data_IF_816546585957
#
_entry.id   IF_816546585957
#
_cell.length_a   1.000
_cell.length_b   1.000
_cell.length_c   1.000
_cell.angle_alpha   90.00
_cell.angle_beta   90.00
_cell.angle_gamma   90.00
#
_symmetry.space_group_name_H-M   'P 1'
#
loop_
_entity.id
_entity.type
_entity.pdbx_description
1 polymer ?
#
# COMPACT_ATOMS: atom_id res chain seq x y z
N UNK A 1 -24.88 2.45 -5.13
CA UNK A 1 -23.79 1.40 -5.43
C UNK A 1 -22.99 1.02 -6.55
N UNK A 2 -21.75 2.04 -7.11
CA UNK A 2 -21.71 2.28 -8.68
C UNK A 2 -20.48 0.50 -9.05
N UNK A 3 -20.44 -0.16 -8.17
CA UNK A 3 -19.88 -1.45 -8.18
C UNK A 3 -20.36 -2.52 -7.98
N UNK A 4 -20.60 -3.31 -9.19
CA UNK A 4 -20.92 -4.78 -9.54
C UNK A 4 -20.40 -5.52 -8.93
N UNK A 5 -21.80 -6.36 -8.29
CA UNK A 5 -21.30 -7.74 -7.33
C UNK A 5 -20.84 -8.83 -7.73
N UNK A 6 -19.39 -9.26 -7.10
CA UNK A 6 -19.01 -10.16 -7.79
C UNK A 6 -18.34 -10.97 -6.28
N UNK A 7 -18.69 -12.40 -6.09
CA UNK A 7 -17.66 -13.30 -5.47
C UNK A 7 -16.54 -12.93 -5.38
N UNK A 8 -15.53 -12.27 -5.24
CA UNK A 8 -14.07 -11.97 -5.74
C UNK A 8 -13.32 -10.91 -4.76
N UNK A 9 -12.06 -11.57 -4.76
CA UNK A 9 -11.38 -10.84 -3.94
C UNK A 9 -11.31 -9.32 -4.12
N UNK A 10 -11.36 -9.02 -5.69
CA UNK A 10 -11.30 -8.14 -6.29
C UNK A 10 -12.21 -6.64 -5.45
N UNK A 11 -13.89 -7.06 -6.23
CA UNK A 11 -14.57 -6.76 -5.37
C UNK A 11 -14.75 -6.51 -3.55
N UNK A 12 -14.59 -7.00 -3.24
CA UNK A 12 -14.48 -7.02 -1.68
C UNK A 12 -13.17 -6.00 -1.34
N UNK A 13 -12.29 -6.11 -1.90
CA UNK A 13 -11.28 -4.45 -2.24
C UNK A 13 -11.88 -3.68 -2.52
N UNK A 14 -12.15 -3.96 -3.90
CA UNK A 14 -13.15 -2.16 -4.39
C UNK A 14 -14.13 -1.35 -3.27
N UNK A 15 -14.84 -2.52 -3.14
CA UNK A 15 -16.35 -1.67 -2.47
C UNK A 15 -15.85 -1.27 -1.05
N UNK A 16 -14.63 -2.18 -0.20
CA UNK A 16 -14.07 -1.69 0.83
C UNK A 16 -13.46 -0.28 0.78
N UNK A 17 -12.58 -0.13 0.09
CA UNK A 17 -11.92 0.98 -0.70
C UNK A 17 -12.67 1.97 -0.95
N UNK A 18 -13.68 2.57 -2.10
CA UNK A 18 -13.81 3.50 -2.85
C UNK A 18 -15.24 3.58 -2.68
N UNK A 19 -15.81 2.89 -1.59
CA UNK A 19 -17.76 3.02 -1.19
C UNK A 19 -17.53 3.13 0.44
N UNK A 20 -17.07 2.11 0.83
CA UNK A 20 -17.86 1.65 2.32
C UNK A 20 -16.67 2.23 3.19
N UNK A 21 -15.35 3.10 3.16
CA UNK A 21 -14.95 4.02 3.91
C UNK A 21 -15.20 5.12 4.26
N UNK A 22 -15.77 5.84 2.91
CA UNK A 22 -16.64 7.14 3.09
C UNK A 22 -18.02 6.88 3.72
N UNK A 23 -18.75 6.17 3.20
CA UNK A 23 -20.02 5.99 4.30
C UNK A 23 -19.63 5.53 5.45
N UNK A 24 -18.66 4.72 5.74
CA UNK A 24 -18.41 4.98 7.65
C UNK A 24 -18.25 5.97 8.00
N UNK A 25 -17.70 7.38 6.99
CA UNK A 25 -16.91 8.59 7.31
C UNK A 25 -18.73 9.45 7.70
N UNK A 26 -19.72 9.13 7.01
CA UNK A 26 -20.91 9.51 7.60
C UNK A 26 -21.84 9.02 8.61
N UNK A 27 -21.40 8.20 9.34
CA UNK A 27 -22.02 7.68 10.13
C UNK A 27 -22.02 8.91 11.73
N UNK A 28 -23.14 8.51 12.46
CA UNK A 28 -23.08 9.24 13.21
C UNK A 28 -21.97 9.09 14.30
N UNK A 29 -21.71 7.83 14.58
CA UNK A 29 -20.22 7.65 15.70
C UNK A 29 -19.41 8.24 14.90
N UNK A 30 -18.86 8.83 13.46
CA UNK A 30 -17.51 9.39 13.02
C UNK A 30 -18.05 10.19 13.26
N UNK A 31 -19.25 11.09 12.79
CA UNK A 31 -19.57 12.84 13.11
C UNK A 31 -19.49 13.34 14.26
N UNK A 32 -19.36 12.43 15.15
CA UNK A 32 -19.09 13.01 16.48
C UNK A 32 -17.97 13.44 17.14
N UNK A 33 -16.63 12.79 16.35
CA UNK A 33 -15.11 13.06 16.50
C UNK A 33 -14.37 12.24 17.76
N UNK A 34 -16.07 11.54 18.76
CA UNK A 34 -15.21 10.84 19.52
C UNK A 34 -14.96 9.50 18.88
N UNK A 35 -14.13 8.29 19.82
CA UNK A 35 -13.52 6.99 19.47
C UNK A 35 -14.73 6.53 19.45
N UNK A 36 -14.38 5.55 18.81
CA UNK A 36 -15.57 4.08 18.15
C UNK A 36 -15.16 2.80 17.81
N UNK A 37 -15.67 1.99 18.12
CA UNK A 37 -15.43 0.88 17.49
C UNK A 37 -16.10 0.10 16.19
N UNK A 38 -15.12 0.38 15.34
CA UNK A 38 -15.47 0.51 13.52
C UNK A 38 -16.01 -1.01 13.19
N UNK A 39 -15.74 -1.80 14.01
CA UNK A 39 -16.14 -3.52 13.14
C UNK A 39 -18.05 -3.08 13.69
N UNK A 40 -18.27 -2.95 14.38
CA UNK A 40 -20.37 -2.82 14.49
C UNK A 40 -20.74 -1.96 13.49
N UNK A 41 -20.10 -0.84 13.20
CA UNK A 41 -20.59 0.24 11.93
C UNK A 41 -20.07 -0.82 11.10
N UNK A 42 -19.15 -1.09 10.50
CA UNK A 42 -18.73 -1.84 9.10
C UNK A 42 -19.87 -2.76 8.61
N UNK A 43 -20.12 -3.65 9.83
CA UNK A 43 -21.31 -4.87 9.77
C UNK A 43 -22.88 -3.95 9.54
N UNK A 44 -23.19 -3.05 10.04
CA UNK A 44 -24.51 -2.06 9.95
C UNK A 44 -24.41 -1.69 8.87
N UNK A 45 -23.37 -0.77 8.01
CA UNK A 45 -23.20 -0.53 6.48
C UNK A 45 -23.28 -1.18 5.72
N UNK A 46 -22.22 -2.77 5.85
CA UNK A 46 -22.46 -3.71 4.86
C UNK A 46 -23.89 -3.66 4.56
N UNK A 47 -24.24 -4.12 5.53
CA UNK A 47 -26.28 -4.75 5.50
C UNK A 47 -26.96 -3.47 4.43
N UNK A 48 -26.34 -2.78 4.41
CA UNK A 48 -27.59 -1.94 3.38
C UNK A 48 -26.71 -2.03 2.07
N UNK A 49 -26.03 -2.60 1.75
CA UNK A 49 -25.41 -2.71 0.14
C UNK A 49 -25.53 -4.11 0.08
N UNK A 50 -25.35 -5.13 0.77
CA UNK A 50 -25.17 -6.65 0.39
C UNK A 50 -26.23 -7.04 1.10
N UNK A 51 -26.71 -8.94 0.56
CA UNK A 51 -27.80 -9.38 1.23
C UNK A 51 -26.85 -9.94 2.26
N UNK A 52 -27.29 -10.83 3.07
CA UNK A 52 -26.81 -11.67 3.54
C UNK A 52 -26.12 -13.10 2.81
N UNK A 53 -27.17 -13.40 1.84
CA UNK A 53 -26.86 -14.59 0.83
C UNK A 53 -25.58 -13.95 0.23
N UNK A 54 -25.25 -13.18 0.02
CA UNK A 54 -24.00 -12.02 -0.87
C UNK A 54 -22.66 -12.51 -0.06
N UNK A 55 -23.15 -11.53 0.97
CA UNK A 55 -22.53 -11.93 2.35
C UNK A 55 -21.94 -13.18 2.42
N UNK A 56 -22.59 -14.41 2.58
CA UNK A 56 -22.18 -16.13 3.21
C UNK A 56 -21.57 -16.72 1.70
N UNK A 57 -21.42 -15.89 0.69
CA UNK A 57 -20.81 -16.62 -0.27
C UNK A 57 -18.82 -16.41 0.19
N UNK A 58 -18.53 -17.75 -0.57
CA UNK A 58 -17.47 -17.83 -0.25
C UNK A 58 -16.56 -17.67 -1.72
N UNK A 59 -15.19 -17.62 -1.76
CA UNK A 59 -14.08 -17.57 -3.34
C UNK A 59 -12.97 -18.04 -2.69
N UNK A 60 -12.20 -18.89 -3.33
CA UNK A 60 -10.71 -19.04 -3.19
C UNK A 60 -9.86 -18.36 -2.48
N UNK A 61 -9.36 -18.18 -1.30
CA UNK A 61 -8.57 -17.53 -1.07
C UNK A 61 -7.03 -17.43 -1.68
N UNK A 62 -6.46 -16.15 -1.66
CA UNK A 62 -5.17 -15.68 -2.75
C UNK A 62 -4.05 -16.87 -2.29
N UNK A 63 -4.32 -16.99 -0.79
CA UNK A 63 -2.42 -17.31 -0.15
C UNK A 63 -2.70 -18.91 -0.10
N UNK A 64 -3.90 -19.39 0.04
CA UNK A 64 -3.01 -21.00 1.47
C UNK A 64 -4.38 -21.61 -0.63
N UNK A 65 -3.31 -22.68 -1.00
CA UNK A 65 -4.43 -23.73 -2.10
C UNK A 65 -5.85 -24.64 -1.02
N UNK A 66 -6.74 -24.43 -1.69
CA UNK A 66 -7.70 -25.18 -0.94
C UNK A 66 -8.43 -24.50 0.48
N UNK A 67 -8.38 -22.94 0.57
CA UNK A 67 -9.09 -22.36 1.66
C UNK A 67 -10.00 -21.65 0.66
N UNK A 68 -10.98 -21.16 1.73
CA UNK A 68 -12.37 -20.50 0.99
C UNK A 68 -11.97 -19.18 1.50
N UNK A 69 -12.42 -18.17 1.56
CA UNK A 69 -12.71 -16.50 2.47
C UNK A 69 -13.98 -16.05 1.96
N UNK A 70 -14.75 -15.94 3.02
CA UNK A 70 -16.04 -15.51 2.63
C UNK A 70 -16.39 -14.38 2.73
N UNK A 71 -17.31 -13.43 1.56
CA UNK A 71 -17.11 -11.97 1.12
C UNK A 71 -17.19 -10.95 2.58
N UNK A 72 -18.07 -11.48 3.18
CA UNK A 72 -18.55 -10.43 4.07
C UNK A 72 -17.26 -10.42 5.22
N UNK A 73 -16.73 -11.59 5.61
CA UNK A 73 -15.16 -11.49 6.24
C UNK A 73 -14.36 -10.70 5.62
N UNK A 74 -14.16 -10.94 4.80
CA UNK A 74 -12.90 -10.25 3.58
C UNK A 74 -13.28 -9.02 3.84
N UNK A 75 -14.60 -8.24 3.33
CA UNK A 75 -14.71 -6.69 3.08
C UNK A 75 -14.77 -6.02 4.62
N UNK A 76 -15.23 -6.59 6.05
CA UNK A 76 -14.71 -6.20 7.08
C UNK A 76 -13.03 -6.08 7.24
N UNK A 77 -12.06 -6.81 6.71
CA UNK A 77 -10.52 -7.38 6.41
C UNK A 77 -10.32 -5.75 5.97
N UNK A 78 -10.26 -5.97 4.67
CA UNK A 78 -9.87 -4.81 3.93
C UNK A 78 -10.43 -3.20 4.12
N UNK A 79 -11.61 -3.25 5.25
CA UNK A 79 -12.31 -1.82 5.59
C UNK A 79 -10.99 -1.71 6.87
N UNK A 80 -10.88 -2.57 7.78
CA UNK A 80 -10.49 -2.07 8.74
C UNK A 80 -9.03 -2.30 8.70
N UNK A 81 -8.44 -2.81 7.31
CA UNK A 81 -6.91 -2.71 7.03
C UNK A 81 -7.04 -1.29 6.48
N UNK A 82 -7.41 -0.56 6.02
CA UNK A 82 -7.42 0.71 4.93
C UNK A 82 -7.96 1.69 6.02
N UNK A 83 -8.81 1.54 7.11
CA UNK A 83 -9.34 2.69 7.91
C UNK A 83 -8.02 2.79 8.96
N UNK A 84 -6.68 1.77 9.07
CA UNK A 84 -5.79 1.78 9.84
C UNK A 84 -4.29 2.38 9.07
N UNK A 85 -4.81 1.91 7.55
CA UNK A 85 -3.23 2.02 6.67
C UNK A 85 -3.78 2.72 5.83
N UNK A 86 -4.47 3.16 4.83
CA UNK A 86 -4.22 4.10 4.26
C UNK A 86 -4.01 5.32 4.09
N UNK A 87 -3.64 5.89 2.99
CA UNK A 87 -3.45 7.34 3.25
C UNK A 87 -4.43 8.49 3.05
N UNK A 88 -5.40 8.21 2.33
CA UNK A 88 -6.32 8.58 1.95
C UNK A 88 -7.55 8.21 2.95
N UNK A 89 -7.09 7.42 3.87
CA UNK A 89 -8.22 7.09 5.51
C UNK A 89 -8.40 7.97 5.89
N UNK A 90 -9.97 8.68 6.12
CA UNK A 90 -10.84 9.30 6.66
C UNK A 90 -10.56 9.25 8.37
N UNK A 91 -10.01 7.55 8.84
CA UNK A 91 -9.90 7.56 10.01
C UNK A 91 -8.66 7.47 10.72
N UNK A 92 -8.58 7.62 12.07
CA UNK A 92 -7.11 7.98 13.00
C UNK A 92 -7.25 6.55 13.77
N UNK A 93 -6.10 5.51 13.40
CA UNK A 93 -6.49 4.15 14.35
C UNK A 93 -5.80 4.85 15.68
N UNK A 94 -6.60 4.34 17.01
CA UNK A 94 -6.37 4.85 18.66
C UNK A 94 -5.08 3.47 19.13
N UNK A 95 -5.17 2.71 18.45
CA UNK A 95 -4.34 2.00 19.03
C UNK A 95 -4.95 0.21 19.33
N UNK A 96 -4.80 -0.48 20.31
CA UNK A 96 -5.48 -1.57 20.62
C UNK A 96 -6.96 -2.18 20.50
N UNK A 97 -7.60 -2.57 19.59
CA UNK A 97 -9.55 -3.45 20.17
C UNK A 97 -9.88 -2.19 19.29
N UNK A 98 -9.08 -1.92 17.82
CA UNK A 98 -9.86 -1.21 16.92
C UNK A 98 -10.92 -0.28 17.06
N UNK A 99 -10.61 0.24 18.03
CA UNK A 99 -10.96 2.04 18.30
C UNK A 99 -10.08 2.57 17.27
N UNK A 100 -11.33 3.59 16.38
CA UNK A 100 -11.04 4.67 15.77
C UNK A 100 -11.92 5.94 15.69
N UNK A 101 -11.60 7.05 15.35
CA UNK A 101 -12.48 8.20 15.40
C UNK A 101 -11.95 8.68 13.70
N UNK A 102 -13.16 10.00 13.57
CA UNK A 102 -12.82 10.87 12.29
C UNK A 102 -11.77 11.59 12.22
N UNK A 103 -10.88 11.74 11.57
CA UNK A 103 -9.69 12.78 11.36
C UNK A 103 -10.33 14.40 11.43
N UNK A 104 -10.04 15.32 12.07
CA UNK A 104 -10.28 16.42 12.17
C UNK A 104 -10.30 17.19 11.12
N UNK A 105 -11.02 18.50 10.86
CA UNK A 105 -10.67 19.32 9.13
C UNK A 105 -9.19 19.72 9.40
N UNK A 106 -8.43 20.18 10.77
CA UNK A 106 -7.30 20.50 10.99
C UNK A 106 -6.35 19.68 10.84
N UNK A 107 -6.40 18.21 10.91
CA UNK A 107 -5.30 17.12 10.81
C UNK A 107 -5.70 16.87 8.92
N UNK A 108 -6.50 16.82 8.14
CA UNK A 108 -6.85 16.89 7.04
C UNK A 108 -5.89 18.10 5.93
N UNK A 109 -6.22 19.19 6.78
CA UNK A 109 -5.64 20.47 6.79
C UNK A 109 -3.95 20.55 6.49
N UNK A 110 -3.68 19.92 7.61
CA UNK A 110 -2.65 19.43 7.98
C UNK A 110 -1.45 18.43 7.07
N UNK A 111 -2.57 17.45 6.54
CA UNK A 111 -2.34 15.99 5.97
C UNK A 111 -2.17 16.91 4.16
N UNK A 112 -3.10 17.81 3.67
CA UNK A 112 -3.08 18.21 2.67
C UNK A 112 -1.99 19.52 2.06
N UNK A 113 -1.55 19.73 3.92
CA UNK A 113 -0.45 20.92 3.19
C UNK A 113 0.89 20.24 3.47
N UNK A 114 0.76 19.37 4.26
CA UNK A 114 2.19 18.34 4.14
C UNK A 114 2.12 17.68 2.92
N UNK A 115 1.16 17.02 2.50
CA UNK A 115 1.05 16.47 0.82
C UNK A 115 1.63 17.81 -0.04
N UNK A 116 1.43 18.87 0.00
CA UNK A 116 2.03 19.87 -0.97
C UNK A 116 3.25 20.42 -0.73
N UNK A 117 3.48 20.45 1.07
CA UNK A 117 4.75 20.74 0.68
C UNK A 117 5.86 19.34 0.78
N UNK A 118 5.71 17.92 0.79
CA UNK A 118 5.97 17.23 0.24
C UNK A 118 6.48 16.91 -1.45
N UNK A 119 6.34 18.36 -2.06
CA UNK A 119 6.71 18.14 -3.23
C UNK A 119 7.71 19.27 -3.18
N UNK A 120 8.30 19.65 -2.23
CA UNK A 120 9.81 19.99 -2.20
C UNK A 120 10.23 20.91 -0.79
N UNK A 121 10.22 19.67 -0.09
CA UNK A 121 11.24 19.49 1.56
C UNK A 121 11.98 18.48 1.48
N UNK A 122 13.79 19.16 1.62
CA UNK A 122 14.34 18.60 2.02
C UNK A 122 14.29 18.26 3.58
N UNK A 123 14.14 16.95 4.16
CA UNK A 123 14.30 16.65 5.48
C UNK A 123 15.18 16.91 5.96
N UNK A 124 15.60 17.15 7.13
CA UNK A 124 16.83 17.02 8.08
C UNK A 124 17.46 15.26 8.12
N UNK A 125 18.44 15.26 8.34
CA UNK A 125 19.65 14.17 8.01
C UNK A 125 19.36 13.25 9.17
N UNK A 126 17.93 12.74 9.22
CA UNK A 126 18.46 11.15 10.28
C UNK A 126 18.73 10.11 9.35
N UNK A 127 20.22 10.10 9.94
CA UNK A 127 20.96 9.03 9.24
C UNK A 127 20.40 7.42 9.47
N UNK A 128 19.61 6.77 9.01
CA UNK A 128 18.92 5.49 9.10
C UNK A 128 19.70 4.77 8.55
N UNK A 129 20.19 3.88 8.68
CA UNK A 129 21.03 2.70 8.28
C UNK A 129 19.71 1.39 7.65
N UNK A 130 19.89 0.41 6.11
CA UNK A 130 18.98 -0.10 5.66
C UNK A 130 19.23 -0.67 4.95
N UNK A 131 17.93 -0.65 4.04
CA UNK A 131 18.67 -1.81 3.02
C UNK A 131 17.77 -1.33 1.39
N UNK A 132 18.45 -1.33 0.45
CA UNK A 132 17.70 -0.94 -0.50
C UNK A 132 17.57 -2.33 -1.19
N UNK A 133 16.31 -2.23 -1.81
CA UNK A 133 15.92 -3.66 -2.62
C UNK A 133 15.23 -3.62 -4.00
N UNK A 134 15.56 -4.39 -4.85
CA UNK A 134 15.18 -4.59 -5.91
C UNK A 134 14.24 -5.54 -6.14
N UNK A 135 12.83 -5.60 -6.62
CA UNK A 135 11.99 -6.46 -7.25
C UNK A 135 11.24 -6.11 -8.66
N UNK A 136 10.80 -7.21 -9.04
CA UNK A 136 10.04 -7.27 -10.23
C UNK A 136 9.06 -8.33 -10.02
N UNK A 137 7.61 -8.14 -10.90
CA UNK A 137 7.04 -9.43 -11.01
C UNK A 137 7.03 -10.51 -12.36
N UNK A 138 6.59 -12.06 -12.12
CA UNK A 138 7.09 -13.20 -13.34
C UNK A 138 6.72 -12.52 -14.46
N UNK A 139 5.40 -12.30 -14.38
CA UNK A 139 4.81 -11.88 -15.61
C UNK A 139 5.67 -10.41 -16.93
N UNK A 140 6.09 -9.62 -15.69
CA UNK A 140 6.93 -8.27 -16.66
C UNK A 140 8.44 -8.40 -16.73
N UNK A 141 8.87 -9.39 -15.91
CA UNK A 141 10.64 -9.86 -15.89
C UNK A 141 10.62 -10.20 -17.77
N UNK A 142 11.92 -9.58 -18.44
CA UNK A 142 12.62 -9.62 -19.33
C UNK A 142 13.97 -10.27 -19.31
N UNK A 143 13.78 -11.40 -19.93
CA UNK A 143 15.35 -12.12 -20.14
C UNK A 143 16.62 -10.84 -21.10
N UNK A 144 17.44 -10.53 -20.84
CA UNK A 144 18.77 -9.54 -21.37
C UNK A 144 17.82 -8.66 -21.68
N UNK A 145 17.17 -8.11 -21.69
CA UNK A 145 16.65 -6.40 -21.89
C UNK A 145 16.31 -5.71 -20.66
N UNK A 146 16.46 -4.13 -20.08
CA UNK A 146 15.68 -4.02 -19.47
C UNK A 146 14.01 -4.15 -19.36
N UNK A 147 13.53 -4.13 -18.23
CA UNK A 147 12.22 -4.33 -17.49
C UNK A 147 11.70 -3.79 -16.21
N UNK A 148 10.53 -3.46 -16.10
CA UNK A 148 9.80 -2.93 -14.82
C UNK A 148 10.99 -3.58 -13.36
N UNK A 149 11.17 -2.81 -13.00
CA UNK A 149 12.09 -3.06 -11.47
C UNK A 149 11.33 -1.80 -10.63
N UNK A 150 11.13 -1.81 -9.69
CA UNK A 150 10.62 -1.68 -8.30
C UNK A 150 12.14 -1.46 -7.80
N UNK A 151 12.70 0.05 -7.26
CA UNK A 151 13.70 -0.14 -6.16
C UNK A 151 13.06 0.53 -4.95
N UNK A 152 13.51 0.24 -4.07
CA UNK A 152 12.67 0.95 -2.58
C UNK A 152 13.45 0.30 -1.99
N UNK A 153 13.14 0.89 -0.22
CA UNK A 153 14.16 0.87 1.01
C UNK A 153 13.31 0.26 2.27
N UNK A 154 13.92 -0.38 3.21
CA UNK A 154 13.40 -0.54 4.58
C UNK A 154 14.65 -0.32 5.32
N UNK A 155 14.29 0.68 6.65
CA UNK A 155 15.09 0.24 7.67
C UNK A 155 14.87 -0.91 8.50
N UNK A 156 13.52 -2.01 8.50
CA UNK A 156 14.05 -2.89 8.94
C UNK A 156 14.32 -3.66 8.73
N UNK A 157 14.72 -4.69 9.68
CA UNK A 157 15.72 -6.30 9.19
C UNK A 157 15.50 -7.04 8.36
N UNK A 158 14.03 -7.11 7.70
CA UNK A 158 14.07 -8.04 6.59
C UNK A 158 13.20 -7.26 5.47
N UNK A 159 14.14 -7.83 4.39
CA UNK A 159 13.85 -6.83 2.74
C UNK A 159 12.21 -7.85 2.44
N UNK A 160 12.49 -9.08 2.72
CA UNK A 160 11.17 -10.08 2.18
C UNK A 160 10.23 -9.81 2.71
N UNK A 161 9.73 -10.00 4.40
CA UNK A 161 8.50 -9.09 4.66
C UNK A 161 8.25 -7.83 4.71
N UNK A 162 9.07 -6.44 4.04
CA UNK A 162 8.36 -5.34 3.31
C UNK A 162 8.20 -5.80 2.01
N UNK A 163 8.21 -6.18 1.36
CA UNK A 163 8.31 -6.65 -0.07
C UNK A 163 6.92 -7.37 -0.69
N UNK A 164 6.78 -8.72 0.50
CA UNK A 164 5.66 -9.38 0.21
C UNK A 164 4.71 -8.50 1.33
N UNK A 165 5.00 -7.29 2.27
CA UNK A 165 4.28 -7.26 2.70
C UNK A 165 3.35 -5.84 1.87
N UNK A 166 3.98 -5.23 0.88
CA UNK A 166 3.46 -3.72 0.25
C UNK A 166 2.59 -4.47 -1.11
N UNK A 167 3.06 -6.08 -1.44
CA UNK A 167 2.78 -6.45 -2.55
C UNK A 167 1.15 -7.33 -2.12
N UNK A 168 0.87 -7.53 -0.69
CA UNK A 168 -0.27 -7.55 -0.19
C UNK A 168 -1.06 -6.80 0.09
N UNK A 169 -0.69 -5.56 0.49
CA UNK A 169 -1.19 -4.27 0.55
C UNK A 169 -1.70 -3.64 -0.72
N UNK A 170 -1.16 -3.58 -1.33
CA UNK A 170 -1.37 -3.46 -3.61
C UNK A 170 -2.03 -4.29 -4.13
N UNK A 171 -2.87 -5.38 -4.32
CA UNK A 171 -3.79 -5.94 -4.62
C UNK A 171 -3.06 -7.21 -6.16
N UNK A 172 -1.46 -6.92 -5.78
CA UNK A 172 -1.11 -7.65 -6.98
C UNK A 172 -1.13 -9.08 -6.75
N UNK A 173 -1.30 -9.75 -8.46
CA UNK A 173 -1.94 -11.03 -8.84
C UNK A 173 -0.99 -11.59 -8.86
N UNK A 174 0.57 -11.48 -8.60
CA UNK A 174 1.84 -12.37 -8.27
C UNK A 174 2.26 -12.39 -7.85
N UNK A 175 3.33 -13.45 -7.17
CA UNK A 175 4.24 -13.13 -5.92
C UNK A 175 5.53 -12.06 -6.66
N UNK A 176 5.80 -11.54 -6.06
CA UNK A 176 7.41 -10.44 -6.16
C UNK A 176 8.29 -11.39 -6.38
N UNK A 177 9.34 -11.03 -7.51
CA UNK A 177 10.30 -12.05 -6.88
C UNK A 177 11.47 -10.88 -6.46
N UNK A 178 11.91 -11.15 -6.10
CA UNK A 178 13.43 -9.67 -5.54
C UNK A 178 14.53 -10.26 -6.04
N UNK A 179 15.31 -9.41 -6.70
CA UNK A 179 16.18 -9.85 -7.54
C UNK A 179 17.66 -9.32 -7.09
N UNK A 180 17.57 -8.47 -6.01
CA UNK A 180 18.58 -7.62 -5.17
C UNK A 180 17.91 -7.14 -3.77
N UNK A 181 19.43 -7.37 -2.71
CA UNK A 181 19.28 -6.55 -1.74
C UNK A 181 20.85 -6.25 -1.13
N UNK A 182 20.93 -5.28 -0.60
CA UNK A 182 22.20 -4.18 -0.31
C UNK A 182 22.09 -3.42 0.98
N UNK A 183 22.72 -3.82 1.97
CA UNK A 183 22.61 -3.07 2.98
C UNK A 183 23.38 -1.63 2.99
N UNK A 184 23.11 -0.50 3.05
CA UNK A 184 23.17 0.77 3.14
C UNK A 184 23.40 1.81 4.54
N UNK A 185 23.95 2.64 4.13
CA UNK A 185 23.88 3.88 5.17
C UNK A 185 23.00 4.65 4.51
N UNK A 186 22.20 6.18 5.28
CA UNK A 186 22.29 6.86 4.75
C UNK A 186 20.68 6.15 4.09
N UNK A 187 20.48 5.38 4.55
CA UNK A 187 19.06 4.60 3.49
C UNK A 187 18.18 5.21 1.94
N UNK A 188 17.32 6.42 3.15
CA UNK A 188 16.30 7.25 2.02
C UNK A 188 17.51 7.80 1.62
N UNK A 189 18.65 8.51 1.68
CA UNK A 189 19.31 9.28 0.67
C UNK A 189 19.67 9.02 -0.34
N UNK A 190 20.32 7.31 -0.60
CA UNK A 190 20.87 6.24 -1.18
C UNK A 190 19.98 5.79 -2.27
N UNK A 191 18.41 5.68 -1.67
CA UNK A 191 17.32 5.19 -2.68
C UNK A 191 16.70 6.53 -3.47
N UNK A 192 16.62 8.14 -2.69
CA UNK A 192 16.78 9.31 -3.37
C UNK A 192 17.60 9.25 -4.63
N UNK A 193 18.67 8.95 -4.19
CA UNK A 193 19.97 9.53 -5.45
C UNK A 193 19.61 8.46 -6.70
N UNK A 194 19.49 6.70 -6.30
CA UNK A 194 19.03 6.09 -7.26
C UNK A 194 17.99 6.56 -8.31
N UNK A 195 17.10 6.77 -7.75
CA UNK A 195 15.78 6.91 -8.48
C UNK A 195 16.08 8.70 -9.26
N UNK A 196 16.81 9.40 -8.43
CA UNK A 196 17.45 10.79 -9.27
C UNK A 196 18.31 10.23 -10.89
N UNK A 197 18.91 9.39 -10.28
CA UNK A 197 19.78 8.97 -11.27
C UNK A 197 19.21 8.04 -12.33
N UNK A 198 18.46 7.08 -11.80
CA UNK A 198 17.19 6.50 -13.43
C UNK A 198 16.40 7.50 -13.80
N UNK A 199 15.74 8.19 -13.29
CA UNK A 199 15.09 9.10 -13.91
C UNK A 199 15.73 10.55 -14.81
N UNK A 200 16.99 10.66 -14.38
CA UNK A 200 17.75 11.47 -15.25
C UNK A 200 18.04 10.59 -16.52
N UNK A 201 18.38 9.14 -16.28
CA UNK A 201 18.47 8.50 -17.75
C UNK A 201 17.66 8.08 -18.60
N UNK A 202 16.11 8.70 -18.20
CA UNK A 202 14.90 8.73 -19.21
C UNK A 202 14.44 6.99 -18.93
N UNK A 203 14.49 6.55 -17.29
CA UNK A 203 14.20 5.10 -16.84
C UNK A 203 12.82 4.64 -16.09
N UNK A 204 12.21 5.97 -15.90
CA UNK A 204 11.07 5.98 -14.82
C UNK A 204 9.91 5.89 -16.00
N UNK A 205 9.07 5.00 -15.43
CA UNK A 205 8.13 4.53 -15.77
C UNK A 205 6.75 5.15 -15.49
N UNK A 206 6.28 6.18 -16.02
CA UNK A 206 4.95 7.28 -15.44
C UNK A 206 3.85 6.58 -15.40
N UNK A 207 4.03 5.46 -16.49
CA UNK A 207 2.10 4.66 -16.30
C UNK A 207 2.06 3.77 -14.88
N UNK A 208 3.30 3.47 -14.01
CA UNK A 208 3.37 2.67 -13.28
C UNK A 208 2.61 3.47 -11.64
N UNK A 209 2.45 2.15 -10.92
CA UNK A 209 1.44 2.59 -9.35
C UNK A 209 2.86 3.14 -8.74
N UNK A 210 2.92 4.21 -8.48
CA UNK A 210 4.03 4.99 -7.27
C UNK A 210 4.90 5.31 -8.50
N UNK A 211 5.84 6.28 -7.71
CA UNK A 211 7.10 6.54 -8.45
C UNK A 211 8.67 5.91 -8.48
N UNK A 212 8.83 5.09 -8.21
CA UNK A 212 9.83 4.24 -7.19
C UNK A 212 10.13 2.91 -8.55
N UNK A 213 9.25 3.14 -10.12
CA UNK A 213 8.95 1.78 -10.64
C UNK A 213 9.91 2.14 -11.79
N UNK A 214 11.23 1.56 -12.58
CA UNK A 214 12.00 2.05 -13.79
C UNK A 214 11.88 0.60 -14.67
N UNK A 215 12.62 0.88 -16.17
CA UNK A 215 12.18 0.26 -16.91
C UNK A 215 14.13 -0.10 -17.06
N UNK A 216 14.97 -0.64 -15.98
CA UNK A 216 16.22 -0.89 -16.04
C UNK A 216 16.61 -2.13 -16.00
N UNK A 217 17.90 -2.09 -15.44
CA UNK A 217 18.82 -3.99 -15.40
C UNK A 217 19.07 -4.09 -14.04
N UNK A 218 19.16 -5.04 -13.29
CA UNK A 218 19.67 -4.92 -11.92
C UNK A 218 21.52 -4.77 -12.04
N UNK A 219 22.08 -4.50 -12.88
CA UNK A 219 23.54 -4.84 -13.01
C UNK A 219 23.45 -2.75 -13.35
N UNK A 220 22.44 -2.10 -13.88
CA UNK A 220 22.43 -0.83 -13.82
C UNK A 220 22.50 -0.26 -11.92
N UNK A 221 21.23 -0.65 -11.78
CA UNK A 221 20.51 -0.80 -10.34
C UNK A 221 21.86 -0.46 -9.60
N UNK A 222 22.98 -1.76 -9.32
CA UNK A 222 24.03 -2.22 -8.40
C UNK A 222 25.32 -1.07 -8.81
N UNK A 223 25.15 -0.64 -10.50
CA UNK A 223 26.38 0.26 -10.54
C UNK A 223 26.30 1.73 -10.23
N UNK A 224 24.98 1.99 -10.14
CA UNK A 224 24.78 3.13 -8.90
C UNK A 224 24.87 3.13 -8.13
N UNK A 225 24.42 2.32 -7.15
CA UNK A 225 24.78 1.64 -5.90
C UNK A 225 26.25 1.85 -5.38
N UNK A 226 27.29 1.17 -6.26
CA UNK A 226 28.85 1.39 -6.14
C UNK A 226 29.05 2.81 -6.33
N UNK A 227 28.75 3.46 -6.72
CA UNK A 227 28.99 4.78 -7.44
C UNK A 227 28.25 5.54 -6.26
N UNK A 228 27.59 5.61 -5.61
CA UNK A 228 27.01 6.59 -4.12
C UNK A 228 27.71 5.84 -3.48
N UNK A 229 28.05 4.86 -3.13
CA UNK A 229 29.19 4.44 -1.42
C UNK A 229 30.43 3.99 -2.08
N UNK A 230 30.80 5.14 -2.98
CA UNK A 230 31.93 5.51 -3.12
C UNK A 230 32.69 6.27 -2.73
#
# INVERSE_FOLDING_TARGET
MPIEFEATASFCYKFARYHLLHELAQEPEALTGEPFKLNPVITRVMSRYLTEQQMSLSYPARDTEGKVQQVGAAIRFFTSLRAKRGNDSPFVWLGQSGMYRLKSDTELTQEAAEDEDEAVEDQPDLEFDGWIYAFTFPAIKAVQRPFPIKVGFTTAMDVETRVFGQCKGAGFFESPEILGRWQVKRVVQVEDAIHAVLKARGRWKEDAPGDEWFITTLDEVQSILRFINT
#
